data_IF_002484052071
#
_entry.id   IF_002484052071
#
_cell.length_a   1.000
_cell.length_b   1.000
_cell.length_c   1.000
_cell.angle_alpha   90.00
_cell.angle_beta   90.00
_cell.angle_gamma   90.00
#
_symmetry.space_group_name_H-M   'P 1'
#
loop_
_entity.id
_entity.type
_entity.pdbx_description
1 polymer ?
#
# COMPACT_ATOMS: atom_id res chain seq x y z
N UNK A 1 -14.32 25.05 -4.15
CA UNK A 1 -15.07 26.19 -2.43
C UNK A 1 -13.83 26.46 -1.57
N UNK A 2 -12.58 26.55 -2.01
CA UNK A 2 -11.68 27.49 -1.42
C UNK A 2 -11.62 26.72 0.37
N UNK A 3 -11.54 25.68 0.55
CA UNK A 3 -11.24 24.91 1.81
C UNK A 3 -10.60 24.04 1.90
N UNK A 4 -9.65 23.42 1.22
CA UNK A 4 -8.80 22.77 1.03
C UNK A 4 -7.54 23.38 1.75
N UNK A 5 -7.04 22.72 2.36
CA UNK A 5 -5.52 23.34 3.12
C UNK A 5 -5.08 23.21 2.43
N UNK A 6 -3.82 24.59 2.32
CA UNK A 6 -3.44 24.92 1.42
C UNK A 6 -1.92 23.88 1.43
N UNK A 7 -1.60 23.13 2.38
CA UNK A 7 -0.20 22.08 2.39
C UNK A 7 -1.05 20.66 1.50
N UNK A 8 -2.39 20.24 1.30
CA UNK A 8 -2.70 19.53 0.29
C UNK A 8 -2.43 20.29 -0.86
N UNK A 9 -3.35 21.16 -1.23
CA UNK A 9 -2.93 21.51 -2.05
C UNK A 9 -1.17 21.89 -2.67
N UNK A 10 -0.42 22.20 -2.66
CA UNK A 10 0.38 21.92 -2.52
C UNK A 10 1.30 20.58 -2.73
N UNK A 11 0.66 19.71 -1.94
CA UNK A 11 1.56 18.22 -2.60
C UNK A 11 0.68 17.84 -3.77
N UNK A 12 -0.92 18.56 -3.94
CA UNK A 12 -1.80 17.79 -5.08
C UNK A 12 -0.65 18.81 -6.42
N UNK A 13 -0.40 20.08 -6.19
CA UNK A 13 0.48 20.37 -7.35
C UNK A 13 1.75 19.94 -7.60
N UNK A 14 2.41 19.10 -6.76
CA UNK A 14 3.69 18.85 -6.27
C UNK A 14 2.90 17.51 -7.33
N UNK A 15 2.54 16.34 -7.10
CA UNK A 15 2.18 15.17 -7.52
C UNK A 15 1.82 15.13 -9.16
N UNK A 16 1.05 16.37 -9.52
CA UNK A 16 0.93 16.81 -10.83
C UNK A 16 1.64 16.65 -11.41
N UNK A 17 2.93 17.76 -10.93
CA UNK A 17 4.00 18.25 -11.86
C UNK A 17 5.42 17.68 -11.98
N UNK A 18 5.61 16.80 -10.84
CA UNK A 18 6.68 15.88 -10.62
C UNK A 18 6.42 14.35 -10.84
N UNK A 19 4.65 13.94 -10.56
CA UNK A 19 4.52 12.64 -10.77
C UNK A 19 4.23 11.97 -9.32
N UNK A 20 5.00 12.76 -8.36
CA UNK A 20 5.11 11.86 -7.00
C UNK A 20 4.84 13.09 -6.21
N UNK A 21 3.90 12.83 -5.05
CA UNK A 21 3.36 13.89 -3.82
C UNK A 21 4.90 13.67 -3.12
N UNK A 22 5.91 13.26 -2.89
CA UNK A 22 7.01 13.07 -2.03
C UNK A 22 8.48 13.62 -2.88
N UNK A 23 8.23 13.80 -3.75
CA UNK A 23 9.27 13.80 -4.85
C UNK A 23 10.21 12.70 -5.61
N UNK A 24 9.43 11.38 -5.17
CA UNK A 24 9.92 9.94 -6.16
C UNK A 24 9.64 10.51 -7.42
N UNK A 25 10.27 10.90 -8.43
CA UNK A 25 10.00 11.09 -9.66
C UNK A 25 10.44 9.71 -10.11
N UNK A 26 9.87 9.74 -12.00
CA UNK A 26 10.33 8.26 -12.30
C UNK A 26 11.96 7.86 -12.83
N UNK A 27 13.27 9.47 -12.29
CA UNK A 27 14.49 8.82 -12.27
C UNK A 27 14.90 8.70 -10.89
N UNK A 28 14.41 9.09 -10.06
CA UNK A 28 14.38 8.63 -8.91
C UNK A 28 13.98 7.26 -7.95
N UNK A 29 12.83 6.68 -8.74
CA UNK A 29 12.47 5.37 -8.77
C UNK A 29 13.46 4.34 -9.31
N UNK A 30 13.28 4.75 -10.65
CA UNK A 30 14.40 3.91 -11.36
C UNK A 30 15.82 3.87 -10.31
N UNK A 31 16.61 5.11 -10.44
CA UNK A 31 17.94 4.81 -9.48
C UNK A 31 17.80 4.21 -8.05
N UNK A 32 16.57 4.01 -7.38
CA UNK A 32 16.34 3.30 -6.03
C UNK A 32 15.98 2.16 -6.53
N UNK A 33 15.37 1.52 -7.30
CA UNK A 33 15.00 -0.18 -8.14
C UNK A 33 16.50 -0.46 -8.63
N UNK A 34 17.32 0.30 -9.38
CA UNK A 34 18.62 0.11 -9.73
C UNK A 34 19.86 -0.41 -8.46
N UNK A 35 19.48 0.60 -7.17
CA UNK A 35 20.10 0.25 -5.78
C UNK A 35 19.74 -1.00 -5.36
N UNK A 36 18.58 -0.98 -5.07
CA UNK A 36 17.65 -2.02 -4.61
C UNK A 36 18.05 -3.29 -4.94
N UNK A 37 17.78 -3.80 -5.88
CA UNK A 37 18.34 -4.93 -6.71
C UNK A 37 19.44 -4.77 -6.78
N UNK A 38 20.76 -4.17 -6.72
CA UNK A 38 22.51 -4.76 -6.60
C UNK A 38 22.11 -5.19 -4.88
N UNK A 39 21.76 -4.24 -3.86
CA UNK A 39 21.94 -4.42 -2.50
C UNK A 39 21.18 -5.54 -1.88
N UNK A 40 20.15 -5.96 -2.56
CA UNK A 40 19.42 -7.02 -1.87
C UNK A 40 19.27 -8.45 -3.27
N UNK A 41 19.84 -8.39 -3.74
CA UNK A 41 20.29 -9.62 -4.55
C UNK A 41 19.01 -9.97 -5.58
N UNK A 42 18.04 -9.27 -6.01
CA UNK A 42 17.42 -9.39 -6.21
C UNK A 42 16.70 -8.41 -7.46
N UNK A 43 15.96 -9.20 -8.28
CA UNK A 43 15.46 -9.06 -10.16
C UNK A 43 14.42 -7.36 -9.95
N UNK A 44 14.34 -6.42 -9.92
CA UNK A 44 13.37 -5.72 -10.06
C UNK A 44 13.26 -5.13 -11.24
N UNK A 45 11.75 -5.26 -11.97
CA UNK A 45 11.83 -5.68 -13.30
C UNK A 45 11.13 -4.08 -13.59
N UNK A 46 11.73 -2.96 -14.32
CA UNK A 46 11.33 -1.66 -14.61
C UNK A 46 10.87 -1.84 -16.57
N UNK A 47 9.65 -1.20 -16.86
CA UNK A 47 9.30 -0.95 -18.34
C UNK A 47 9.56 -2.13 -19.11
N UNK A 48 9.49 -3.39 -18.94
CA UNK A 48 8.79 -4.75 -19.56
C UNK A 48 7.50 -3.67 -20.72
N UNK A 49 7.85 -4.25 -21.93
CA UNK A 49 7.06 -4.04 -22.96
C UNK A 49 6.34 -4.45 -23.08
N UNK A 50 5.98 -5.83 -22.75
CA UNK A 50 4.76 -6.58 -22.15
C UNK A 50 4.82 -7.43 -20.90
N UNK A 51 3.62 -7.04 -20.08
CA UNK A 51 3.75 -8.14 -18.50
C UNK A 51 2.04 -8.48 -18.58
N UNK A 52 2.02 -9.61 -17.82
CA UNK A 52 0.95 -9.68 -17.12
C UNK A 52 0.52 -9.14 -16.08
N UNK A 53 1.18 -9.01 -15.08
CA UNK A 53 0.98 -7.78 -13.56
C UNK A 53 1.91 -6.76 -14.10
N UNK A 54 1.23 -5.40 -13.75
CA UNK A 54 1.62 -4.52 -13.61
C UNK A 54 1.23 -3.86 -11.90
N UNK A 55 2.56 -3.70 -11.66
CA UNK A 55 2.70 -3.34 -10.32
C UNK A 55 2.57 -1.93 -10.15
N UNK A 56 2.34 -1.35 -8.86
CA UNK A 56 2.46 0.50 -8.51
C UNK A 56 3.02 0.14 -7.28
N UNK A 57 3.52 1.35 -6.54
CA UNK A 57 3.97 2.01 -5.71
C UNK A 57 3.35 3.17 -5.42
N UNK A 58 3.26 3.62 -4.18
CA UNK A 58 3.33 4.98 -3.45
C UNK A 58 4.37 5.43 -3.36
N UNK A 59 4.54 6.87 -2.75
CA UNK A 59 5.68 7.52 -2.40
C UNK A 59 6.00 7.40 -1.64
N UNK A 60 5.50 7.13 -0.51
CA UNK A 60 5.76 6.52 1.13
C UNK A 60 6.44 5.47 0.73
N UNK A 61 6.12 4.45 0.48
CA UNK A 61 6.74 2.82 0.19
C UNK A 61 8.32 3.58 -0.66
N UNK A 62 7.77 3.97 -1.51
CA UNK A 62 9.94 4.27 -2.41
C UNK A 62 10.29 5.10 -1.65
N UNK A 63 10.08 6.10 -1.10
CA UNK A 63 10.56 6.96 0.15
C UNK A 63 11.17 6.70 1.66
N UNK A 64 10.12 6.02 2.21
CA UNK A 64 10.29 5.69 3.62
C UNK A 64 10.53 4.32 3.93
N UNK A 65 9.88 3.23 2.83
CA UNK A 65 9.97 2.19 3.28
C UNK A 65 10.23 0.92 2.03
N UNK A 66 11.46 1.44 1.47
CA UNK A 66 11.85 0.77 0.01
C UNK A 66 12.18 -0.40 0.16
N UNK A 67 11.85 -1.33 1.42
CA UNK A 67 12.01 -2.77 1.50
C UNK A 67 10.35 -3.17 1.04
N UNK A 68 9.71 -2.58 0.99
CA UNK A 68 8.34 -2.35 0.39
C UNK A 68 8.32 -3.32 -1.47
N UNK A 69 9.92 -2.01 -2.24
CA UNK A 69 10.08 -2.58 -3.50
C UNK A 69 10.74 -3.95 -3.61
N UNK A 70 11.52 -4.15 -2.67
CA UNK A 70 12.05 -5.19 -2.48
C UNK A 70 11.42 -6.69 -2.02
N UNK A 71 10.14 -6.34 -1.19
CA UNK A 71 9.40 -7.68 -1.02
C UNK A 71 8.60 -7.74 -2.05
N UNK A 72 7.83 -7.14 -3.06
CA UNK A 72 6.93 -6.98 -4.29
C UNK A 72 7.95 -8.18 -5.05
N UNK A 73 9.19 -7.84 -5.35
CA UNK A 73 9.98 -8.18 -6.58
C UNK A 73 10.09 -9.81 -5.94
N UNK A 74 10.46 -9.79 -4.77
CA UNK A 74 10.78 -11.41 -4.06
C UNK A 74 9.72 -12.15 -4.47
N UNK A 75 8.10 -11.89 -3.65
CA UNK A 75 7.21 -12.17 -3.74
C UNK A 75 6.72 -12.65 -4.94
N UNK A 76 6.52 -11.52 -6.24
CA UNK A 76 6.19 -12.03 -7.69
C UNK A 76 7.15 -12.96 -8.39
N UNK A 77 8.66 -12.86 -8.06
CA UNK A 77 9.06 -14.04 -8.00
C UNK A 77 8.93 -15.04 -7.71
N UNK A 78 8.73 -15.63 -6.66
CA UNK A 78 8.35 -16.29 -5.82
C UNK A 78 7.22 -17.28 -6.49
N UNK A 79 6.29 -15.93 -6.63
CA UNK A 79 4.77 -16.86 -7.29
C UNK A 79 4.91 -16.81 -8.86
N UNK A 80 6.19 -16.85 -9.39
CA UNK A 80 6.49 -17.09 -11.04
C UNK A 80 5.61 -16.25 -11.53
N UNK A 81 5.09 -15.01 -11.52
CA UNK A 81 4.75 -14.08 -11.97
C UNK A 81 5.53 -13.31 -13.31
N UNK A 82 4.84 -12.89 -13.97
CA UNK A 82 5.61 -12.18 -15.30
C UNK A 82 4.47 -10.56 -15.36
N UNK A 83 5.97 -9.86 -14.33
CA UNK A 83 5.39 -8.61 -13.70
C UNK A 83 6.72 -7.57 -14.26
N UNK A 84 6.13 -6.19 -14.45
CA UNK A 84 6.87 -5.14 -14.04
C UNK A 84 6.58 -3.86 -13.82
N UNK A 85 6.94 -2.94 -12.84
CA UNK A 85 7.13 -1.48 -12.78
C UNK A 85 7.08 -0.99 -13.96
N UNK A 86 6.30 0.47 -14.36
CA UNK A 86 6.16 1.16 -15.51
C UNK A 86 6.50 2.53 -15.21
N UNK A 87 7.77 3.09 -15.24
CA UNK A 87 7.78 4.61 -14.97
C UNK A 87 7.14 5.70 -15.31
N UNK A 88 5.97 5.37 -16.18
CA UNK A 88 5.07 6.05 -16.96
C UNK A 88 3.82 6.13 -15.96
N UNK A 89 3.88 5.12 -15.00
CA UNK A 89 2.90 4.61 -13.59
C UNK A 89 2.46 4.15 -12.71
N UNK A 90 4.08 4.63 -12.00
CA UNK A 90 4.46 3.47 -10.99
C UNK A 90 3.50 3.92 -9.88
N UNK A 91 3.26 5.02 -9.57
CA UNK A 91 3.14 6.13 -8.88
C UNK A 91 1.38 6.32 -8.50
N UNK A 92 1.19 5.46 -7.59
CA UNK A 92 -0.85 5.07 -7.22
C UNK A 92 -0.95 6.01 -6.13
N UNK A 93 -0.56 6.91 -5.47
CA UNK A 93 -0.86 7.91 -4.46
C UNK A 93 -1.86 8.79 -5.56
N UNK A 94 -3.45 9.36 -5.28
CA UNK A 94 -3.76 10.43 -5.88
C UNK A 94 -4.36 11.34 -5.08
N UNK A 95 -3.39 12.34 -4.90
CA UNK A 95 -3.74 13.50 -3.81
C UNK A 95 -5.02 14.21 -4.28
N UNK A 96 -5.68 14.22 -6.32
CA UNK A 96 -6.40 14.90 -6.79
C UNK A 96 -8.00 14.20 -6.00
N UNK A 97 -8.09 13.32 -5.83
CA UNK A 97 -8.87 12.25 -4.85
C UNK A 97 -8.68 13.23 -3.38
N UNK A 98 -8.26 13.34 -2.71
CA UNK A 98 -8.02 13.64 -0.91
C UNK A 98 -8.44 15.30 -1.23
N UNK A 99 -8.16 15.97 -2.45
CA UNK A 99 -8.61 17.66 -2.58
C UNK A 99 -9.80 17.58 -3.29
N UNK A 100 -10.56 17.24 -3.61
CA UNK A 100 -11.72 16.92 -4.60
C UNK A 100 -11.31 17.23 -5.74
N UNK A 101 -9.81 17.57 -6.25
CA UNK A 101 -10.01 18.08 -7.90
C UNK A 101 -10.00 16.86 -9.09
N UNK A 102 -11.03 17.04 -9.60
CA UNK A 102 -11.42 15.80 -10.57
C UNK A 102 -10.82 15.61 -11.12
N UNK A 103 -10.21 17.13 -11.75
CA UNK A 103 -9.01 16.80 -13.17
C UNK A 103 -7.77 16.40 -12.79
N UNK A 104 -7.41 16.67 -11.94
CA UNK A 104 -5.97 16.15 -11.22
C UNK A 104 -6.36 14.51 -11.14
N UNK A 105 -7.17 14.22 -10.16
CA UNK A 105 -7.74 12.97 -9.88
C UNK A 105 -7.78 12.19 -11.04
N UNK A 106 -8.32 12.44 -11.96
CA UNK A 106 -8.54 11.88 -13.44
C UNK A 106 -6.93 11.44 -14.16
N UNK A 107 -6.03 12.75 -13.88
CA UNK A 107 -4.84 12.60 -14.37
C UNK A 107 -3.90 11.72 -14.23
N UNK A 108 -4.23 11.68 -12.90
CA UNK A 108 -3.05 10.71 -12.38
C UNK A 108 -3.33 9.17 -12.12
N UNK A 109 -5.31 9.16 -12.25
CA UNK A 109 -5.90 7.79 -12.47
C UNK A 109 -5.25 7.08 -14.01
N UNK A 110 -5.46 7.98 -14.97
CA UNK A 110 -5.35 7.66 -16.45
C UNK A 110 -3.60 7.32 -16.56
N UNK A 111 -2.51 7.80 -15.69
CA UNK A 111 -1.16 7.49 -16.12
C UNK A 111 -1.10 5.95 -15.89
N UNK A 112 -1.65 5.43 -14.70
CA UNK A 112 -1.84 3.82 -14.22
C UNK A 112 -2.26 3.13 -15.39
N UNK A 113 -3.39 3.47 -15.62
CA UNK A 113 -4.55 2.98 -16.57
C UNK A 113 -3.52 2.90 -18.09
N UNK A 114 -3.08 4.17 -18.88
CA UNK A 114 -2.01 3.82 -19.80
C UNK A 114 -1.03 3.21 -20.19
N UNK A 115 -0.29 3.12 -18.55
CA UNK A 115 0.66 2.53 -18.51
C UNK A 115 0.28 0.59 -18.71
N UNK A 116 -0.86 0.50 -17.83
CA UNK A 116 -1.08 -1.02 -17.88
C UNK A 116 -1.63 -1.44 -19.00
N UNK A 117 -2.22 -0.65 -19.94
CA UNK A 117 -2.91 -0.85 -21.33
C UNK A 117 -1.97 -0.83 -22.30
N UNK A 118 -0.71 -0.47 -22.00
CA UNK A 118 0.54 0.08 -22.88
C UNK A 118 1.21 -1.36 -22.95
N UNK A 119 1.78 -1.97 -21.61
CA UNK A 119 2.47 -3.20 -21.66
C UNK A 119 1.34 -4.13 -21.56
N UNK A 120 0.08 -4.49 -21.83
CA UNK A 120 -0.55 -5.50 -22.15
C UNK A 120 -1.37 -6.24 -20.60
N UNK A 121 -0.68 -5.66 -19.72
CA UNK A 121 -1.44 -6.02 -17.95
C UNK A 121 -2.88 -6.89 -18.50
N UNK A 122 -3.16 -7.63 -17.62
CA UNK A 122 -4.32 -8.60 -16.97
C UNK A 122 -4.60 -8.21 -15.72
N UNK A 123 -3.35 -7.76 -15.03
CA UNK A 123 -4.27 -7.98 -13.79
C UNK A 123 -3.19 -5.69 -12.84
N UNK A 124 -3.44 -5.19 -12.32
CA UNK A 124 -3.06 -4.11 -11.89
C UNK A 124 -2.89 -4.74 -10.50
N UNK A 125 -1.64 -4.77 -10.03
CA UNK A 125 -1.42 -4.81 -8.51
C UNK A 125 -1.10 -3.26 -7.65
N UNK A 126 -2.15 -2.98 -6.96
CA UNK A 126 -1.84 -1.67 -5.95
C UNK A 126 -1.27 -2.00 -4.57
N UNK A 127 -0.02 -1.28 -4.16
CA UNK A 127 1.11 -1.20 -2.84
C UNK A 127 -0.09 -1.09 -1.60
N UNK A 128 0.82 -1.57 -0.75
CA UNK A 128 -0.11 -1.60 0.44
C UNK A 128 -0.68 0.38 0.65
N UNK A 129 -1.45 0.83 0.12
CA UNK A 129 -2.46 1.95 -0.32
C UNK A 129 -3.63 1.78 -0.51
N UNK A 130 -4.55 1.76 0.48
CA UNK A 130 -6.01 1.50 0.81
C UNK A 130 -6.91 2.64 -0.02
N UNK A 131 -5.83 3.95 -0.53
CA UNK A 131 -6.28 5.05 -1.20
C UNK A 131 -6.18 5.33 -2.65
N UNK A 132 -5.17 4.35 -3.09
CA UNK A 132 -4.60 4.50 -4.39
C UNK A 132 -5.38 3.50 -4.86
N UNK A 133 -5.63 1.74 -4.26
CA UNK A 133 -7.24 1.01 -4.22
C UNK A 133 -8.43 1.62 -4.65
N UNK A 134 -9.10 2.87 -3.71
CA UNK A 134 -10.07 3.30 -3.83
C UNK A 134 -10.12 3.64 -5.12
N UNK A 135 -9.05 4.93 -5.55
CA UNK A 135 -9.07 5.39 -6.86
C UNK A 135 -9.14 4.77 -8.02
N UNK A 136 -8.58 3.78 -7.80
CA UNK A 136 -8.16 3.05 -9.30
C UNK A 136 -9.63 2.07 -9.55
N UNK A 137 -9.41 0.86 -8.28
CA UNK A 137 -10.65 -0.27 -8.84
C UNK A 137 -12.25 0.84 -8.60
N UNK A 138 -12.49 1.43 -7.69
CA UNK A 138 -13.89 1.96 -7.65
C UNK A 138 -14.23 3.01 -8.77
N UNK A 139 -13.28 3.83 -8.66
CA UNK A 139 -13.31 5.44 -9.58
C UNK A 139 -12.44 4.89 -11.26
N UNK A 140 -11.89 4.54 -11.22
CA UNK A 140 -11.11 4.27 -12.47
C UNK A 140 -11.71 3.98 -13.95
N UNK A 141 -12.82 3.39 -13.73
CA UNK A 141 -13.56 2.89 -14.96
C UNK A 141 -13.97 4.68 -15.07
N UNK A 142 -14.76 5.28 -14.46
CA UNK A 142 -15.52 6.29 -14.86
C UNK A 142 -14.73 7.47 -14.99
N UNK A 143 -13.24 7.76 -14.44
CA UNK A 143 -12.35 8.44 -15.15
C UNK A 143 -11.85 8.02 -17.12
N UNK A 144 -11.38 6.57 -16.49
CA UNK A 144 -11.38 6.11 -18.14
C UNK A 144 -12.20 5.96 -19.41
N UNK A 145 -13.66 6.52 -18.56
CA UNK A 145 -15.02 6.67 -19.73
C UNK A 145 -15.21 5.28 -20.25
N UNK A 146 -15.22 4.22 -19.60
CA UNK A 146 -15.39 3.34 -20.00
C UNK A 146 -14.83 1.75 -18.98
N UNK A 147 -15.12 0.66 -19.26
CA UNK A 147 -14.77 -0.42 -18.14
C UNK A 147 -13.15 -0.35 -18.57
N UNK A 148 -12.15 -0.98 -17.23
CA UNK A 148 -11.17 -1.38 -17.18
C UNK A 148 -11.00 -2.56 -17.77
N UNK A 149 -10.00 -2.64 -18.79
CA UNK A 149 -9.35 -3.92 -19.58
C UNK A 149 -9.07 -5.14 -18.55
N UNK A 150 -8.75 -4.79 -16.96
CA UNK A 150 -7.61 -5.88 -16.39
C UNK A 150 -7.96 -5.34 -15.67
N UNK A 151 -7.80 -6.18 -14.52
CA UNK A 151 -8.40 -6.50 -13.15
C UNK A 151 -7.58 -5.57 -11.94
N UNK A 152 -8.16 -5.28 -11.33
CA UNK A 152 -7.34 -4.27 -10.02
C UNK A 152 -7.70 -4.89 -8.59
N UNK A 153 -6.38 -5.35 -7.94
CA UNK A 153 -6.22 -5.88 -7.07
C UNK A 153 -5.77 -4.79 -6.22
N UNK A 154 -5.71 -4.53 -5.02
CA UNK A 154 -4.64 -4.65 -3.33
C UNK A 154 -3.90 -5.18 -3.50
N UNK A 155 -2.86 -5.25 -2.79
CA UNK A 155 -1.50 -6.21 -2.86
C UNK A 155 -1.82 -7.51 -2.19
N UNK A 156 -2.47 -7.16 -1.02
CA UNK A 156 -3.44 -8.14 -0.02
C UNK A 156 -4.28 -9.31 -0.55
N UNK A 157 -4.40 -8.35 -1.40
CA UNK A 157 -5.97 -9.30 -2.64
C UNK A 157 -4.89 -10.29 -3.35
N UNK A 158 -3.88 -10.04 -3.84
CA UNK A 158 -3.03 -10.61 -4.65
C UNK A 158 -2.67 -11.64 -3.61
N UNK A 159 -1.94 -11.68 -2.91
CA UNK A 159 -1.82 -12.30 -1.51
C UNK A 159 -2.24 -13.42 -1.37
N UNK A 160 -3.26 -13.54 -1.17
CA UNK A 160 -4.67 -14.03 -0.83
C UNK A 160 -5.13 -14.99 -2.06
N UNK A 161 -4.96 -14.30 -2.97
CA UNK A 161 -5.19 -15.10 -4.89
C UNK A 161 -3.94 -16.17 -4.66
N UNK A 162 -2.64 -15.92 -4.29
CA UNK A 162 -1.85 -16.53 -4.61
C UNK A 162 -1.62 -17.71 -3.41
N UNK A 163 -2.18 -17.04 -1.96
CA UNK A 163 -2.84 -18.11 -1.19
C UNK A 163 -3.42 -19.42 -1.35
N UNK A 164 -4.30 -19.06 -1.88
CA UNK A 164 -5.25 -20.01 -2.62
C UNK A 164 -5.02 -20.58 -3.81
N UNK A 165 -4.07 -20.41 -4.70
CA UNK A 165 -3.82 -20.91 -5.51
C UNK A 165 -2.16 -21.61 -5.42
N UNK A 166 -1.97 -21.86 -3.88
CA UNK A 166 -0.86 -22.93 -3.49
C UNK A 166 0.34 -22.12 -3.91
N UNK A 167 0.67 -21.14 -4.70
CA UNK A 167 1.56 -20.56 -5.28
C UNK A 167 2.61 -20.13 -4.16
N UNK A 168 1.74 -19.22 -3.47
CA UNK A 168 2.67 -18.59 -1.89
C UNK A 168 2.80 -19.65 -0.81
N UNK A 169 3.92 -20.03 -0.69
CA UNK A 169 4.66 -20.97 0.64
C UNK A 169 5.01 -20.18 1.44
N UNK A 170 4.62 -20.62 2.91
CA UNK A 170 5.20 -19.40 3.74
C UNK A 170 5.39 -20.41 4.85
N UNK A 171 6.53 -19.72 5.20
CA UNK A 171 6.94 -20.22 6.90
C UNK A 171 6.05 -19.80 7.96
N UNK A 172 5.41 -20.37 8.86
CA UNK A 172 4.64 -20.46 9.81
C UNK A 172 5.43 -19.42 11.10
N UNK A 173 5.22 -18.49 11.79
CA UNK A 173 5.48 -17.28 12.47
C UNK A 173 5.62 -18.21 13.76
N UNK A 174 4.16 -18.59 14.42
CA UNK A 174 3.88 -19.08 15.40
C UNK A 174 4.17 -18.15 16.30
N UNK A 175 3.26 -17.30 16.20
CA UNK A 175 3.18 -15.59 16.95
C UNK A 175 1.65 -15.20 17.32
N UNK A 176 1.39 -14.23 18.15
CA UNK A 176 -0.29 -13.75 17.89
C UNK A 176 0.32 -12.56 17.19
N UNK A 177 -1.18 -12.03 16.40
CA UNK A 177 -0.62 -10.77 15.30
C UNK A 177 -2.16 -10.17 15.71
N UNK A 178 -2.82 -9.05 15.64
CA UNK A 178 -3.81 -8.11 15.69
C UNK A 178 -2.82 -7.54 14.12
N UNK A 179 -4.58 -6.81 13.47
CA UNK A 179 -4.55 -6.45 12.67
C UNK A 179 -5.13 -5.01 12.37
N UNK A 180 -4.39 -3.90 11.69
CA UNK A 180 -4.92 -2.65 11.68
C UNK A 180 -5.58 -2.34 10.27
N UNK A 181 -7.14 -2.33 10.37
CA UNK A 181 -8.09 -2.53 9.01
C UNK A 181 -7.61 -1.24 8.56
N UNK A 182 -6.94 -0.95 7.14
CA UNK A 182 -6.53 0.60 6.49
C UNK A 182 -8.76 0.75 6.14
N UNK A 183 -8.69 2.20 6.74
CA UNK A 183 -10.34 2.32 6.15
C UNK A 183 -10.47 2.41 4.91
N UNK A 184 -9.68 3.10 4.19
CA UNK A 184 -9.81 3.05 2.91
C UNK A 184 -9.84 1.83 1.78
N UNK A 185 -8.85 0.72 2.55
CA UNK A 185 -9.00 -0.91 1.94
C UNK A 185 -10.03 -1.34 2.06
N UNK A 186 -10.30 -1.48 3.47
CA UNK A 186 -11.67 -2.27 4.19
C UNK A 186 -12.69 -1.71 4.28
N UNK A 187 -12.96 -0.50 5.08
CA UNK A 187 -14.51 0.07 4.79
C UNK A 187 -15.19 0.72 3.68
N UNK A 188 -14.03 1.59 2.87
CA UNK A 188 -14.19 1.74 1.58
C UNK A 188 -14.03 1.13 0.45
N UNK A 189 -13.07 0.09 0.65
CA UNK A 189 -12.56 -0.42 -0.49
C UNK A 189 -13.32 -2.05 -0.44
N UNK A 190 -13.73 -2.49 0.37
CA UNK A 190 -14.14 -3.94 0.60
C UNK A 190 -13.42 -5.09 0.81
N UNK A 191 -11.71 -5.01 0.93
CA UNK A 191 -11.21 -5.80 0.86
C UNK A 191 -11.04 -6.53 2.26
N UNK A 192 -11.23 -7.16 3.36
CA UNK A 192 -11.96 -7.25 4.92
C UNK A 192 -11.11 -8.61 4.93
N UNK A 193 -11.47 -9.83 4.13
CA UNK A 193 -10.72 -10.76 4.29
C UNK A 193 -9.54 -11.40 3.74
N UNK A 194 -8.94 -10.95 2.65
CA UNK A 194 -7.75 -11.26 1.83
C UNK A 194 -6.80 -10.78 3.42
N UNK A 195 -6.59 -9.86 3.92
CA UNK A 195 -5.49 -9.52 4.60
C UNK A 195 -5.47 -10.57 5.94
N UNK A 196 -6.76 -11.27 6.32
CA UNK A 196 -6.62 -12.49 7.08
C UNK A 196 -6.05 -14.15 6.60
N UNK A 197 -6.93 -13.67 5.52
CA UNK A 197 -6.32 -15.21 5.00
C UNK A 197 -4.70 -15.34 4.44
N UNK A 198 -4.30 -14.10 4.20
CA UNK A 198 -2.77 -14.05 4.33
C UNK A 198 -1.99 -13.95 5.76
N UNK A 199 -2.60 -13.77 6.82
CA UNK A 199 -2.14 -13.77 8.28
C UNK A 199 -2.21 -15.25 8.84
N UNK A 200 -3.60 -15.86 7.84
CA UNK A 200 -3.72 -17.40 8.56
C UNK A 200 -2.84 -18.00 8.02
N UNK A 201 -2.07 -17.79 6.58
CA UNK A 201 -1.29 -18.25 5.69
C UNK A 201 -0.21 -18.20 6.39
N UNK A 202 0.35 -17.32 7.29
CA UNK A 202 1.41 -17.22 8.40
C UNK A 202 1.48 -17.98 9.22
N UNK A 203 0.56 -18.46 9.55
CA UNK A 203 0.18 -19.31 10.73
C UNK A 203 0.25 -18.14 12.24
N UNK A 204 -0.27 -17.51 11.86
CA UNK A 204 0.05 -15.93 13.03
C UNK A 204 -1.53 -16.60 13.64
N UNK A 205 -1.63 -16.61 15.38
CA UNK A 205 -2.77 -17.03 15.81
C UNK A 205 -3.42 -14.85 15.84
N UNK A 206 -4.49 -14.74 14.99
CA UNK A 206 -4.94 -13.42 14.65
C UNK A 206 -6.02 -12.94 16.13
N UNK A 207 -5.54 -12.15 17.32
CA UNK A 207 -6.19 -11.33 17.64
C UNK A 207 -7.08 -10.02 17.16
N UNK A 208 -8.51 -10.32 16.87
CA UNK A 208 -8.95 -9.02 16.58
C UNK A 208 -9.22 -7.83 17.42
N UNK A 209 -8.90 -6.62 17.04
CA UNK A 209 -8.80 -5.22 17.94
C UNK A 209 -10.48 -4.82 17.54
N UNK A 210 -11.73 -4.40 19.02
CA UNK A 210 -12.53 -3.96 18.89
C UNK A 210 -12.78 -2.55 19.24
N UNK A 211 -13.36 -1.79 17.82
CA UNK A 211 -14.26 -2.15 16.99
C UNK A 211 -13.00 -2.68 15.88
N UNK A 212 -13.60 -3.51 14.68
CA UNK A 212 -12.57 -4.42 13.80
C UNK A 212 -13.41 -4.47 12.26
N UNK A 213 -12.68 -4.63 11.49
CA UNK A 213 -13.35 -4.41 10.03
C UNK A 213 -13.74 -3.03 9.26
N UNK A 214 -14.71 -3.44 9.03
CA UNK A 214 -15.99 -1.96 8.18
C UNK A 214 -16.01 -0.89 9.55
N UNK A 215 -16.15 -1.49 10.78
CA UNK A 215 -16.19 -0.73 11.94
C UNK A 215 -14.92 0.18 12.78
N UNK A 216 -13.98 -0.46 12.22
CA UNK A 216 -13.03 0.07 13.00
C UNK A 216 -12.41 1.14 13.11
N UNK A 217 -11.54 1.47 14.20
CA UNK A 217 -11.00 2.80 14.87
C UNK A 217 -9.55 3.23 13.34
N UNK A 218 -9.90 4.45 13.04
CA UNK A 218 -8.70 4.86 12.19
C UNK A 218 -7.31 5.23 12.91
N UNK A 219 -6.06 5.22 12.25
CA UNK A 219 -4.86 5.37 12.51
C UNK A 219 -4.69 6.88 13.00
N UNK A 220 -5.57 7.92 12.51
CA UNK A 220 -5.25 9.21 12.41
C UNK A 220 -4.60 10.11 11.25
N UNK A 221 -3.88 9.17 10.39
CA UNK A 221 -3.23 9.89 9.68
C UNK A 221 -3.96 9.98 7.90
N UNK A 222 -5.08 9.32 7.83
CA UNK A 222 -5.95 9.25 6.32
C UNK A 222 -6.01 10.71 5.74
N UNK A 223 -7.03 10.71 4.52
CA UNK A 223 -7.44 11.57 4.32
C UNK A 223 -6.67 13.16 3.89
N UNK A 224 -5.27 12.73 3.39
CA UNK A 224 -4.29 13.77 3.58
C UNK A 224 -3.45 14.61 4.72
N UNK A 225 -4.18 14.35 6.04
CA UNK A 225 -4.41 14.87 7.46
C UNK A 225 -2.65 14.97 8.07
N UNK A 226 -2.28 13.52 7.75
CA UNK A 226 -0.60 13.49 7.73
C UNK A 226 0.15 14.63 7.00
N UNK A 227 -0.35 15.29 5.96
CA UNK A 227 0.63 16.41 5.49
C UNK A 227 0.36 17.87 6.24
N UNK A 228 -0.87 17.47 7.10
CA UNK A 228 -1.19 19.34 7.78
C UNK A 228 -0.52 18.93 9.05
N UNK A 229 0.71 19.66 9.24
CA UNK A 229 1.10 19.96 10.67
C UNK A 229 0.54 20.36 12.05
N UNK A 230 -0.44 21.51 11.68
CA UNK A 230 -1.25 21.78 12.27
C UNK A 230 -2.78 20.73 13.44
N UNK A 231 -2.46 19.61 12.61
CA UNK A 231 -3.24 18.47 12.99
C UNK A 231 -3.09 17.53 13.61
N UNK A 232 -1.44 17.58 14.03
CA UNK A 232 -0.64 16.62 14.80
C UNK A 232 -0.93 16.24 15.70
N UNK A 233 -1.85 17.34 16.89
CA UNK A 233 -2.20 17.30 18.35
C UNK A 233 -3.39 16.42 17.86
N UNK A 234 -4.32 16.90 16.70
CA UNK A 234 -5.36 16.12 16.71
C UNK A 234 -5.24 14.17 16.35
N UNK A 235 -4.32 14.14 15.73
CA UNK A 235 -4.05 12.92 14.96
C UNK A 235 -3.16 12.08 16.15
N UNK A 236 -2.48 12.72 16.88
CA UNK A 236 -2.02 11.82 18.44
C UNK A 236 -3.32 11.46 19.17
N UNK A 237 -3.94 12.21 19.71
CA UNK A 237 -5.61 12.08 20.56
C UNK A 237 -6.31 10.78 19.55
N UNK A 238 -6.09 10.79 18.02
CA UNK A 238 -7.07 9.88 17.26
C UNK A 238 -6.17 8.86 17.61
N UNK A 239 -5.00 8.20 17.54
CA UNK A 239 -3.72 7.27 17.47
C UNK A 239 -3.55 6.80 19.28
N UNK A 240 -3.54 7.71 20.25
CA UNK A 240 -3.89 7.14 21.43
C UNK A 240 -4.60 5.72 21.77
N UNK A 241 -6.10 6.76 21.01
CA UNK A 241 -7.26 5.30 21.20
C UNK A 241 -6.95 4.06 20.28
N UNK A 242 -6.09 4.20 18.99
CA UNK A 242 -6.12 3.03 18.29
C UNK A 242 -4.58 2.50 19.10
N UNK A 243 -3.55 2.81 19.83
CA UNK A 243 -2.91 2.60 20.50
C UNK A 243 -3.28 1.34 21.90
N UNK A 244 -3.96 1.92 22.25
CA UNK A 244 -4.81 1.38 23.57
C UNK A 244 -5.77 -0.07 23.18
N UNK A 245 -6.14 0.31 21.69
CA UNK A 245 -6.78 -0.96 20.95
C UNK A 245 -6.41 -2.24 20.73
N UNK A 246 -4.66 -1.81 19.91
CA UNK A 246 -3.45 -2.65 19.77
C UNK A 246 -3.35 -3.83 21.38
N UNK A 247 -3.19 -2.64 22.28
CA UNK A 247 -2.53 -3.26 23.46
C UNK A 247 -3.55 -3.99 24.04
N UNK A 248 -4.83 -3.73 24.34
CA UNK A 248 -5.79 -4.37 24.80
C UNK A 248 -6.13 -6.00 24.39
N UNK A 249 -5.67 -6.09 22.82
CA UNK A 249 -5.87 -7.74 22.18
C UNK A 249 -4.45 -8.79 22.58
N UNK A 250 -3.24 -7.75 23.60
CA UNK A 250 -1.96 -8.61 24.00
C UNK A 250 -1.69 -9.11 22.60
N UNK A 251 -1.47 -8.71 21.37
CA UNK A 251 -1.05 -9.36 20.08
C UNK A 251 0.38 -8.91 20.41
N UNK A 252 1.70 -9.80 19.70
CA UNK A 252 2.57 -9.78 19.61
C UNK A 252 3.19 -8.44 18.48
N UNK A 253 2.41 -8.91 17.83
CA UNK A 253 2.85 -8.43 15.96
C UNK A 253 1.66 -7.66 15.68
N UNK A 254 1.72 -6.62 15.99
CA UNK A 254 0.74 -5.17 15.26
C UNK A 254 0.51 -5.01 13.69
N UNK A 255 0.43 -5.32 12.96
CA UNK A 255 0.48 -5.23 11.26
C UNK A 255 -0.79 -4.29 10.49
N UNK A 256 -0.44 -4.17 9.80
CA UNK A 256 -1.16 -3.30 8.75
C UNK A 256 -0.99 -3.50 7.02
N UNK A 257 -1.64 -3.24 6.16
CA UNK A 257 -2.16 -3.14 4.96
C UNK A 257 -1.87 -1.65 4.16
N UNK A 258 -1.14 -1.15 4.76
CA UNK A 258 -1.18 0.51 3.81
C UNK A 258 0.14 1.09 5.05
N UNK A 259 0.90 1.60 3.65
CA UNK A 259 2.03 2.30 4.14
C UNK A 259 1.69 4.03 4.75
N UNK A 260 0.51 4.34 4.44
CA UNK A 260 0.10 5.71 5.01
C UNK A 260 0.00 5.06 6.36
N UNK A 261 -0.42 4.49 6.97
CA UNK A 261 -1.51 3.86 8.26
C UNK A 261 0.32 3.69 8.62
N UNK A 262 1.09 2.70 8.60
CA UNK A 262 2.65 2.64 8.95
C UNK A 262 3.28 4.00 9.45
N UNK A 263 3.11 5.04 8.95
CA UNK A 263 3.81 6.57 9.05
C UNK A 263 2.86 7.10 10.25
N UNK A 264 1.90 6.99 9.86
CA UNK A 264 0.96 7.64 11.35
C UNK A 264 1.31 7.07 12.93
N UNK A 265 1.84 5.13 12.25
CA UNK A 265 1.99 4.21 13.70
C UNK A 265 3.67 4.82 14.35
N UNK A 266 4.49 5.11 13.47
CA UNK A 266 5.93 5.56 13.36
C UNK A 266 5.61 6.91 14.09
N UNK A 267 4.97 7.82 13.87
CA UNK A 267 4.64 8.88 14.44
C UNK A 267 3.96 9.04 15.90
N UNK A 268 3.08 8.27 15.93
CA UNK A 268 2.60 7.96 17.52
C UNK A 268 3.36 7.29 18.17
N UNK A 269 4.37 6.25 17.90
CA UNK A 269 5.43 5.28 18.71
C UNK A 269 6.31 6.81 18.98
N UNK A 270 6.88 7.30 18.24
CA UNK A 270 8.23 8.17 18.59
C UNK A 270 6.95 8.85 20.02
N UNK A 271 5.92 9.85 19.20
CA UNK A 271 5.48 10.78 20.59
C UNK A 271 5.39 10.28 21.86
N UNK A 272 4.82 8.96 21.79
CA UNK A 272 4.02 8.59 22.93
C UNK A 272 4.96 7.29 23.68
N UNK A 273 6.61 7.40 23.36
CA UNK A 273 7.05 5.94 23.52
C UNK A 273 6.88 5.05 23.66
N UNK A 274 5.81 4.26 22.62
CA UNK A 274 5.65 3.46 22.69
C UNK A 274 6.70 2.35 22.22
N UNK A 275 6.07 0.77 22.65
CA UNK A 275 7.67 -0.01 22.14
C UNK A 275 6.74 -1.07 21.39
N UNK A 276 5.94 -1.05 20.61
CA UNK A 276 5.48 -1.84 19.64
C UNK A 276 5.64 -1.16 18.34
N UNK A 277 6.16 -1.86 17.51
CA UNK A 277 5.95 -1.63 16.10
C UNK A 277 4.81 -1.90 15.30
N UNK A 278 4.52 -1.08 13.95
CA UNK A 278 3.29 -1.67 13.33
C UNK A 278 4.37 -2.73 12.11
N UNK A 279 3.93 -3.50 11.67
CA UNK A 279 4.77 -4.73 10.52
C UNK A 279 3.51 -4.00 8.66
N UNK A 280 4.36 -4.34 8.02
CA UNK A 280 3.60 -4.00 6.87
C UNK A 280 3.66 -5.74 6.95
N UNK A 281 2.48 -5.96 6.06
CA UNK A 281 1.92 -7.38 5.74
C UNK A 281 2.42 -7.96 4.77
N UNK A 282 3.02 -6.81 3.77
CA UNK A 282 3.80 -7.18 2.51
C UNK A 282 5.40 -7.68 2.93
N UNK A 283 5.67 -7.11 3.69
CA UNK A 283 7.34 -7.06 4.21
C UNK A 283 6.81 -8.65 5.14
N UNK A 284 6.07 -8.93 5.82
CA UNK A 284 6.21 -9.88 6.42
C UNK A 284 5.50 -10.95 5.72
N UNK A 285 5.38 -10.95 4.80
CA UNK A 285 5.13 -11.91 3.50
C UNK A 285 6.38 -12.45 2.91
N UNK A 286 7.22 -11.58 2.81
CA UNK A 286 7.66 -11.26 1.69
C UNK A 286 9.57 -12.05 2.88
N UNK A 287 9.45 -12.11 4.16
CA UNK A 287 10.69 -12.40 5.27
C UNK A 287 10.18 -13.87 5.78
N UNK A 288 9.13 -13.95 4.90
CA UNK A 288 8.65 -16.06 5.43
C UNK A 288 8.34 -16.62 4.30
N UNK A 289 8.90 -16.07 3.00
CA UNK A 289 8.86 -16.88 2.22
C UNK A 289 9.77 -18.35 2.34
N UNK A 290 9.27 -19.50 1.58
CA UNK A 290 9.84 -20.98 1.65
C UNK A 290 10.72 -20.70 0.38
N UNK A 291 11.80 -20.48 0.66
CA UNK A 291 12.77 -21.13 -0.52
C UNK A 291 13.01 -22.01 -1.19
N UNK A 292 12.37 -22.54 -2.65
CA UNK A 292 12.74 -23.84 -2.76
C UNK A 292 14.47 -24.23 -2.35
N UNK A 293 14.59 -25.69 -2.18
CA UNK A 293 15.75 -25.98 -1.77
C UNK A 293 16.19 -26.12 -3.58
N UNK A 294 17.70 -25.42 -3.86
CA UNK A 294 18.34 -24.89 -5.14
C UNK A 294 18.63 -26.94 -5.65
#
# INVERSE_FOLDING_TARGET
AGLVPHELAAVTERARREGSPLGATPKVFADRCEWLSDEHEVEITIDKPRADVLCAMSSIEIMKYPESVVATARIMRHVGADWTFRLDGYEATNFGLLTGDAAVQKELTLKIIHAAVACGAKVVVLPECGHAYTALRWMGANMYGKPLPFRVLHIAEFLAEQVRAGKLRLRKLGKSATFHDPCQLVRRGGAIEAPREVLQALGVELREMYPTKGANWCCGGGGGVVAIHRADELRHKVFKIKMEQIEETGAELPVTSCANCRQTFDDGQAHFKWDKTMHSLLELVADNLVEDAQ
#
